data_IF_926415445352
#
_entry.id   IF_926415445352
#
_cell.length_a   1.000
_cell.length_b   1.000
_cell.length_c   1.000
_cell.angle_alpha   90.00
_cell.angle_beta   90.00
_cell.angle_gamma   90.00
#
_symmetry.space_group_name_H-M   'P 1'
#
loop_
_entity.id
_entity.type
_entity.pdbx_description
1 polymer ?
#
# COMPACT_ATOMS: atom_id res chain seq x y z
N UNK A 1 -6.95 -74.57 5.49
CA UNK A 1 -5.82 -73.66 4.94
C UNK A 1 -4.88 -73.75 6.33
N UNK A 2 -3.73 -73.58 7.14
CA UNK A 2 -3.00 -72.80 7.95
C UNK A 2 -2.60 -71.20 7.42
N UNK A 3 -2.79 -70.59 8.17
CA UNK A 3 -2.59 -68.87 8.43
C UNK A 3 -0.85 -69.52 7.82
N UNK A 4 -0.47 -68.53 7.47
CA UNK A 4 0.85 -67.87 6.17
C UNK A 4 2.17 -67.58 7.73
N UNK A 5 1.77 -67.63 8.79
CA UNK A 5 2.57 -67.12 9.80
C UNK A 5 3.19 -68.92 10.44
N UNK A 6 1.80 -69.45 10.56
CA UNK A 6 1.95 -71.12 11.39
C UNK A 6 2.88 -71.89 10.00
N UNK A 7 2.29 -71.65 8.72
CA UNK A 7 3.41 -72.21 7.65
C UNK A 7 4.36 -72.06 7.63
N UNK A 8 5.15 -70.98 7.77
CA UNK A 8 6.95 -70.13 8.10
C UNK A 8 7.09 -70.70 9.41
N UNK A 9 6.24 -71.06 10.55
CA UNK A 9 6.58 -71.49 11.33
C UNK A 9 6.99 -73.03 11.62
N UNK A 10 6.95 -73.85 10.43
CA UNK A 10 6.41 -75.44 10.35
C UNK A 10 7.99 -75.89 10.73
N UNK A 11 8.17 -76.95 11.18
CA UNK A 11 9.25 -77.51 11.66
C UNK A 11 10.22 -77.35 9.85
N UNK A 12 9.40 -77.83 9.03
CA UNK A 12 10.30 -78.04 7.59
C UNK A 12 10.91 -76.69 7.54
N UNK A 13 10.23 -75.41 7.28
CA UNK A 13 10.65 -74.03 7.33
C UNK A 13 11.68 -73.60 8.17
N UNK A 14 11.72 -74.17 8.97
CA UNK A 14 12.66 -73.45 9.95
C UNK A 14 14.03 -74.41 10.09
N UNK A 15 14.17 -75.49 9.40
CA UNK A 15 14.91 -76.18 8.85
C UNK A 15 15.92 -75.71 7.83
N UNK A 16 14.90 -75.68 6.31
CA UNK A 16 15.36 -74.39 5.27
C UNK A 16 15.63 -73.73 5.99
N UNK A 17 15.62 -72.60 6.59
CA UNK A 17 15.87 -71.57 7.21
C UNK A 17 17.22 -71.39 7.52
N UNK A 18 17.86 -72.41 8.61
CA UNK A 18 18.53 -73.08 9.34
C UNK A 18 19.91 -73.35 8.61
N UNK A 19 19.76 -74.19 7.28
CA UNK A 19 20.45 -74.70 5.98
C UNK A 19 20.85 -73.59 5.50
N UNK A 20 20.13 -72.59 4.91
CA UNK A 20 20.03 -71.33 4.34
C UNK A 20 21.05 -70.64 4.54
N UNK A 21 20.80 -70.39 6.14
CA UNK A 21 21.84 -69.73 7.28
C UNK A 21 23.50 -70.49 7.72
N UNK A 22 22.92 -71.79 7.39
CA UNK A 22 24.68 -72.44 7.58
C UNK A 22 26.05 -72.21 6.49
N UNK A 23 25.70 -71.08 6.02
CA UNK A 23 26.41 -70.63 4.75
C UNK A 23 26.63 -68.74 5.10
N UNK A 24 26.02 -68.63 5.88
CA UNK A 24 25.93 -66.89 5.52
C UNK A 24 26.18 -66.21 6.80
N UNK A 25 27.11 -65.65 7.27
CA UNK A 25 27.48 -64.95 8.49
C UNK A 25 26.14 -64.10 9.40
N UNK A 26 26.57 -64.63 10.41
CA UNK A 26 24.77 -64.12 11.17
C UNK A 26 24.72 -62.48 10.96
N UNK A 27 23.24 -61.67 10.74
CA UNK A 27 23.08 -60.24 10.37
C UNK A 27 23.79 -60.08 11.63
N UNK A 28 25.31 -58.65 11.39
CA UNK A 28 25.58 -58.53 11.81
C UNK A 28 24.59 -57.37 12.48
N UNK A 29 25.07 -56.57 13.69
CA UNK A 29 24.35 -55.43 14.71
C UNK A 29 25.61 -54.23 13.84
N UNK A 30 25.59 -53.34 13.76
CA UNK A 30 26.38 -52.15 13.65
C UNK A 30 26.74 -51.86 14.99
N UNK A 31 28.19 -52.06 15.16
CA UNK A 31 28.43 -50.94 16.23
C UNK A 31 28.23 -49.87 16.76
N UNK A 32 27.52 -49.30 18.67
CA UNK A 32 27.34 -48.32 18.93
C UNK A 32 28.57 -47.28 18.14
N UNK A 33 29.57 -47.27 18.86
CA UNK A 33 30.78 -46.58 18.43
C UNK A 33 31.19 -46.48 16.93
N UNK A 34 31.32 -45.74 16.14
CA UNK A 34 31.68 -45.58 15.07
C UNK A 34 33.34 -45.59 14.66
N UNK A 35 33.76 -45.21 16.17
CA UNK A 35 35.30 -45.13 16.42
C UNK A 35 36.19 -47.20 16.46
N UNK A 36 34.97 -47.81 16.80
CA UNK A 36 35.35 -48.89 17.31
C UNK A 36 35.86 -49.62 15.35
N UNK A 37 35.06 -49.32 14.29
CA UNK A 37 35.55 -49.94 13.15
C UNK A 37 36.77 -48.92 13.06
N UNK A 38 37.20 -50.54 12.51
CA UNK A 38 39.27 -49.46 11.68
C UNK A 38 38.89 -50.01 9.69
N UNK A 39 38.08 -50.83 9.64
CA UNK A 39 37.95 -51.14 8.19
C UNK A 39 36.58 -49.87 7.37
N UNK A 40 37.29 -49.45 5.92
CA UNK A 40 36.62 -48.18 5.43
C UNK A 40 35.41 -49.33 4.73
N UNK A 41 35.21 -50.27 4.32
CA UNK A 41 34.76 -50.68 3.75
C UNK A 41 33.02 -51.26 4.76
N UNK A 42 33.71 -51.98 5.53
CA UNK A 42 32.56 -51.72 6.56
C UNK A 42 31.70 -50.42 7.25
N UNK A 43 32.73 -49.90 7.35
CA UNK A 43 32.38 -48.71 7.71
C UNK A 43 31.49 -47.92 6.54
N UNK A 44 31.36 -47.89 5.22
CA UNK A 44 30.18 -47.66 4.08
C UNK A 44 29.46 -48.72 4.28
N UNK A 45 29.85 -50.12 4.47
CA UNK A 45 28.39 -50.76 4.56
C UNK A 45 27.18 -50.16 5.92
N UNK A 46 27.55 -49.95 7.18
CA UNK A 46 26.95 -49.64 8.21
C UNK A 46 26.24 -48.12 7.61
N UNK A 47 27.21 -47.02 7.04
CA UNK A 47 26.40 -46.08 6.75
C UNK A 47 25.53 -45.92 5.73
N UNK A 48 25.42 -47.29 4.67
CA UNK A 48 24.33 -47.20 3.49
C UNK A 48 23.02 -48.25 4.22
N UNK A 49 23.42 -49.53 5.75
CA UNK A 49 22.02 -49.51 6.34
C UNK A 49 21.57 -48.22 7.17
N UNK A 50 22.69 -47.43 7.77
CA UNK A 50 21.48 -46.01 8.29
C UNK A 50 21.23 -45.35 7.48
N UNK A 51 21.56 -44.96 5.68
CA UNK A 51 20.54 -44.86 4.91
C UNK A 51 19.41 -45.61 4.11
N UNK A 52 19.12 -46.85 4.30
CA UNK A 52 17.80 -47.63 4.63
C UNK A 52 17.29 -47.69 5.08
N UNK A 53 17.52 -47.26 6.62
CA UNK A 53 16.69 -46.92 7.50
C UNK A 53 16.03 -45.97 7.75
N UNK A 54 16.37 -44.23 7.09
CA UNK A 54 16.35 -43.19 7.33
C UNK A 54 15.40 -43.40 6.10
N UNK A 55 15.55 -44.20 4.60
CA UNK A 55 14.39 -44.15 3.57
C UNK A 55 13.61 -44.80 3.77
N UNK A 56 13.22 -45.84 4.66
CA UNK A 56 12.01 -46.77 5.30
C UNK A 56 11.43 -45.39 6.35
N UNK A 57 11.62 -45.10 7.48
CA UNK A 57 11.02 -44.26 8.30
C UNK A 57 10.63 -42.45 7.41
N UNK A 58 11.61 -42.21 6.19
CA UNK A 58 10.65 -41.45 5.63
C UNK A 58 9.92 -41.46 4.52
N UNK A 59 9.94 -42.73 4.54
CA UNK A 59 8.36 -43.15 3.57
C UNK A 59 6.87 -43.09 4.76
N UNK A 60 7.32 -43.70 5.67
CA UNK A 60 6.35 -43.63 6.85
C UNK A 60 6.04 -42.39 7.30
N UNK A 61 7.09 -41.36 7.54
CA UNK A 61 6.65 -39.79 7.58
C UNK A 61 5.76 -39.19 6.47
N UNK A 62 6.02 -39.73 5.41
CA UNK A 62 5.05 -39.15 4.31
C UNK A 62 3.54 -39.54 4.74
N UNK A 63 3.94 -40.16 5.06
CA UNK A 63 1.55 -40.62 5.66
C UNK A 63 1.13 -39.83 6.34
N UNK A 64 0.79 -38.81 6.31
CA UNK A 64 -0.57 -38.10 7.09
C UNK A 64 -1.11 -38.61 7.80
N UNK A 65 -1.39 -39.72 7.41
CA UNK A 65 -2.98 -39.85 8.47
C UNK A 65 -1.82 -40.98 10.03
N UNK A 66 -0.43 -40.69 9.48
CA UNK A 66 -0.50 -41.10 10.93
C UNK A 66 -0.11 -40.42 11.75
N UNK A 67 -0.92 -40.47 13.38
CA UNK A 67 -1.12 -39.38 14.66
C UNK A 67 0.07 -38.77 14.40
N UNK A 68 -0.05 -37.33 15.05
CA UNK A 68 0.97 -36.61 15.47
C UNK A 68 2.11 -36.88 16.42
N UNK A 69 1.66 -38.04 17.32
CA UNK A 69 2.84 -38.35 18.31
C UNK A 69 3.41 -39.27 17.45
N UNK A 70 3.11 -40.31 16.50
CA UNK A 70 3.70 -41.22 16.17
C UNK A 70 4.83 -40.47 14.91
N UNK A 71 4.16 -39.73 14.17
CA UNK A 71 5.17 -38.56 13.13
C UNK A 71 6.53 -37.89 14.13
N UNK A 72 5.74 -37.49 15.38
CA UNK A 72 6.78 -36.58 15.92
C UNK A 72 8.55 -38.06 16.44
N UNK A 73 7.82 -38.84 16.82
CA UNK A 73 8.36 -40.10 17.51
C UNK A 73 9.70 -40.03 16.12
N UNK A 74 8.75 -40.72 15.11
CA UNK A 74 9.94 -40.91 13.97
C UNK A 74 10.90 -40.04 13.44
N UNK A 75 10.28 -38.29 13.59
CA UNK A 75 11.39 -37.30 12.95
C UNK A 75 12.26 -37.40 13.81
N UNK A 76 12.22 -38.05 15.41
CA UNK A 76 13.18 -37.99 16.19
C UNK A 76 14.38 -38.94 15.91
N UNK A 77 13.45 -40.04 15.66
CA UNK A 77 14.23 -41.59 15.05
C UNK A 77 15.40 -40.88 13.89
N UNK A 78 14.82 -39.94 12.99
CA UNK A 78 15.10 -39.73 11.79
C UNK A 78 16.54 -39.41 11.82
N UNK A 79 16.14 -37.80 12.91
CA UNK A 79 17.38 -36.91 13.09
C UNK A 79 18.27 -37.52 14.00
N UNK A 80 18.30 -39.43 14.86
CA UNK A 80 19.19 -39.92 15.47
C UNK A 80 20.09 -40.22 14.28
N UNK A 81 19.51 -41.38 13.65
CA UNK A 81 19.94 -41.97 12.50
C UNK A 81 20.64 -40.66 11.84
N UNK A 82 20.26 -39.67 11.27
CA UNK A 82 21.13 -38.98 10.16
C UNK A 82 22.41 -38.16 11.34
N UNK A 83 22.63 -38.20 12.54
CA UNK A 83 23.57 -37.98 13.41
C UNK A 83 24.63 -39.10 13.69
N UNK A 84 24.11 -40.32 13.94
CA UNK A 84 24.61 -40.89 13.31
C UNK A 84 25.45 -41.43 12.09
N UNK A 85 24.83 -41.15 11.16
CA UNK A 85 25.72 -41.19 9.89
C UNK A 85 26.15 -40.32 9.79
N UNK A 86 26.38 -38.61 10.22
CA UNK A 86 27.54 -38.26 10.28
C UNK A 86 28.47 -38.52 10.93
N UNK A 87 28.42 -39.47 12.10
CA UNK A 87 29.84 -40.20 13.03
C UNK A 87 29.99 -40.96 11.77
N UNK A 88 29.24 -41.87 11.50
CA UNK A 88 30.04 -42.97 10.29
C UNK A 88 31.02 -42.22 9.04
N UNK A 89 30.46 -40.90 8.53
CA UNK A 89 30.81 -40.27 7.75
C UNK A 89 32.16 -39.77 8.24
N UNK A 90 32.03 -38.98 8.91
CA UNK A 90 33.31 -38.46 9.74
C UNK A 90 34.13 -39.80 9.92
N UNK A 91 34.32 -41.03 10.56
CA UNK A 91 34.75 -42.10 10.12
C UNK A 91 35.77 -42.61 8.88
N UNK A 92 34.82 -42.35 7.98
CA UNK A 92 35.34 -43.06 6.80
C UNK A 92 36.06 -42.03 6.55
N UNK A 93 36.00 -40.75 6.37
CA UNK A 93 37.40 -39.90 6.30
C UNK A 93 39.06 -39.94 6.89
N UNK A 94 38.61 -40.25 8.51
CA UNK A 94 39.67 -40.42 9.20
C UNK A 94 40.27 -41.67 8.69
N UNK A 95 39.64 -42.62 8.32
CA UNK A 95 40.01 -43.88 7.62
C UNK A 95 40.78 -43.66 6.54
N UNK A 96 40.65 -42.87 5.67
CA UNK A 96 41.29 -42.03 3.94
C UNK A 96 40.16 -42.91 3.22
N UNK A 97 39.11 -42.95 3.60
CA UNK A 97 37.89 -43.47 2.87
C UNK A 97 37.48 -41.46 1.66
N UNK A 98 36.57 -41.70 0.97
CA UNK A 98 35.74 -40.73 0.18
C UNK A 98 35.01 -39.61 1.20
N UNK A 99 35.00 -38.47 1.17
CA UNK A 99 34.33 -36.95 1.92
C UNK A 99 32.78 -37.29 1.47
N UNK A 100 32.00 -38.24 1.96
CA UNK A 100 30.78 -38.01 2.16
C UNK A 100 29.67 -36.78 2.12
N UNK A 101 30.39 -36.07 2.83
CA UNK A 101 29.84 -35.04 3.14
C UNK A 101 29.56 -33.79 2.37
N UNK A 102 30.71 -33.93 1.58
CA UNK A 102 30.60 -33.13 0.60
C UNK A 102 29.70 -33.25 -0.89
N UNK A 103 30.12 -34.97 -1.06
CA UNK A 103 29.57 -35.45 -2.52
C UNK A 103 28.16 -35.23 -2.01
N UNK A 104 27.41 -35.34 -1.27
CA UNK A 104 25.78 -35.91 -0.66
C UNK A 104 25.37 -34.46 -1.42
N UNK A 105 24.14 -34.92 -2.37
CA UNK A 105 23.50 -33.83 -3.17
C UNK A 105 22.65 -32.96 -2.09
N UNK A 106 22.64 -31.90 -1.76
CA UNK A 106 21.76 -31.33 -1.01
C UNK A 106 20.20 -31.20 -0.84
N UNK A 107 19.82 -31.84 0.34
CA UNK A 107 19.03 -32.29 0.48
C UNK A 107 17.70 -31.13 0.15
N UNK A 108 16.99 -31.56 -1.12
CA UNK A 108 16.00 -31.13 -1.68
C UNK A 108 14.44 -31.56 -1.35
N UNK A 109 13.70 -30.67 -0.96
CA UNK A 109 12.28 -31.20 -0.43
C UNK A 109 11.38 -31.75 -1.78
N UNK A 110 10.41 -32.17 -1.82
CA UNK A 110 9.15 -32.77 -2.77
C UNK A 110 8.79 -31.55 -3.66
N UNK A 111 8.55 -30.29 -2.75
CA UNK A 111 8.30 -28.55 -3.47
C UNK A 111 9.57 -28.12 -3.86
N UNK A 112 10.51 -28.99 -3.85
CA UNK A 112 11.83 -28.30 -4.62
C UNK A 112 12.98 -27.30 -3.89
N UNK A 113 11.97 -26.48 -2.38
CA UNK A 113 12.81 -26.39 -1.97
C UNK A 113 14.14 -26.54 -1.05
N UNK A 114 15.47 -25.98 -1.15
CA UNK A 114 16.34 -26.35 -0.32
C UNK A 114 16.55 -26.79 1.01
N UNK A 115 16.39 -27.90 1.23
CA UNK A 115 16.18 -27.92 3.12
C UNK A 115 17.52 -27.55 3.60
N UNK A 116 17.54 -26.08 3.50
CA UNK A 116 18.58 -25.47 4.26
C UNK A 116 18.37 -25.64 5.66
N UNK A 117 18.90 -25.79 6.48
CA UNK A 117 18.60 -26.40 7.81
C UNK A 117 17.94 -25.24 8.41
N UNK A 118 16.72 -25.44 9.12
CA UNK A 118 15.46 -24.18 8.36
C UNK A 118 16.10 -22.95 9.73
N UNK A 119 16.53 -21.77 9.36
CA UNK A 119 16.65 -21.13 9.53
C UNK A 119 17.08 -20.52 10.92
N UNK A 120 18.39 -20.01 10.87
CA UNK A 120 19.14 -19.41 12.08
C UNK A 120 20.23 -20.64 12.29
N UNK A 121 21.22 -20.11 11.75
CA UNK A 121 22.73 -20.15 12.11
C UNK A 121 23.03 -21.19 13.08
N UNK A 122 23.00 -22.59 12.40
CA UNK A 122 23.08 -23.69 13.66
C UNK A 122 22.21 -24.80 14.07
N UNK A 123 21.13 -24.54 13.55
CA UNK A 123 20.09 -25.85 13.91
C UNK A 123 20.57 -27.17 13.40
N UNK A 124 20.86 -28.16 14.38
CA UNK A 124 20.86 -29.60 14.44
C UNK A 124 19.52 -30.67 13.73
N UNK A 125 18.87 -29.89 14.20
CA UNK A 125 17.41 -30.85 13.79
C UNK A 125 16.17 -30.38 12.80
N UNK A 126 15.91 -31.40 11.80
CA UNK A 126 15.02 -31.30 10.75
C UNK A 126 13.81 -31.80 11.05
N UNK A 127 12.96 -31.19 10.20
CA UNK A 127 11.35 -31.78 9.87
C UNK A 127 10.92 -32.34 8.61
N UNK A 128 10.76 -33.96 8.34
CA UNK A 128 10.59 -34.25 7.24
C UNK A 128 9.07 -34.85 6.76
N UNK A 129 8.73 -34.49 5.33
CA UNK A 129 7.45 -34.70 5.02
C UNK A 129 6.31 -34.03 5.93
N UNK A 130 5.83 -35.30 6.60
CA UNK A 130 4.19 -34.61 7.72
C UNK A 130 4.38 -34.25 8.53
N UNK A 131 5.94 -34.21 9.17
CA UNK A 131 6.34 -33.50 10.44
C UNK A 131 6.20 -31.68 9.88
N UNK A 132 6.48 -31.55 9.03
CA UNK A 132 6.33 -29.99 8.35
C UNK A 132 4.83 -29.49 8.65
N UNK A 133 3.74 -30.19 8.82
CA UNK A 133 2.26 -29.56 9.10
C UNK A 133 2.32 -29.92 11.11
N UNK A 134 2.72 -30.29 11.51
CA UNK A 134 2.19 -30.76 12.62
C UNK A 134 1.88 -29.20 13.47
N UNK A 135 1.60 -29.51 14.44
CA UNK A 135 1.07 -27.82 14.99
C UNK A 135 2.30 -27.10 15.79
N UNK A 136 2.23 -25.85 15.96
CA UNK A 136 3.38 -24.96 16.02
C UNK A 136 4.85 -25.48 15.10
N UNK A 137 4.91 -26.26 14.41
CA UNK A 137 6.05 -27.03 13.53
C UNK A 137 5.89 -26.31 12.24
N UNK A 138 4.61 -26.23 12.06
CA UNK A 138 4.15 -25.64 10.31
C UNK A 138 4.19 -24.22 10.66
N UNK A 139 4.05 -23.80 11.99
CA UNK A 139 4.31 -21.81 11.61
C UNK A 139 5.58 -21.24 11.37
N UNK A 140 7.05 -22.47 11.56
CA UNK A 140 7.79 -22.06 11.65
C UNK A 140 8.24 -21.95 9.70
N UNK A 141 7.23 -23.04 9.42
CA UNK A 141 7.90 -23.02 8.10
C UNK A 141 7.17 -22.08 6.94
N UNK A 142 5.80 -21.67 7.72
CA UNK A 142 5.25 -20.47 7.08
C UNK A 142 5.63 -19.37 6.93
N UNK A 143 6.72 -19.26 5.54
CA UNK A 143 7.09 -18.12 6.13
C UNK A 143 6.61 -16.65 6.07
N UNK A 144 6.98 -15.26 6.65
CA UNK A 144 6.61 -14.65 7.01
C UNK A 144 6.42 -13.81 5.65
N UNK A 145 4.72 -13.59 5.40
CA UNK A 145 4.20 -12.88 4.06
C UNK A 145 5.90 -11.40 4.00
N UNK A 146 6.15 -11.61 2.79
CA UNK A 146 7.00 -10.65 2.88
C UNK A 146 6.91 -9.35 3.65
N UNK A 147 7.17 -8.64 3.77
CA UNK A 147 6.70 -7.51 4.53
C UNK A 147 6.60 -6.15 3.61
N UNK A 148 5.48 -5.86 3.50
CA UNK A 148 5.45 -4.67 2.51
C UNK A 148 6.20 -3.63 2.89
N UNK A 149 7.63 -3.51 2.21
CA UNK A 149 8.59 -2.91 2.16
C UNK A 149 8.12 -1.59 2.50
N UNK A 150 7.88 -0.18 3.14
CA UNK A 150 7.37 0.73 2.89
C UNK A 150 7.91 1.74 2.10
N UNK A 151 7.59 2.68 1.06
CA UNK A 151 8.48 3.19 -0.24
C UNK A 151 9.30 3.71 1.07
N UNK A 152 10.65 3.52 0.54
CA UNK A 152 11.83 5.18 1.52
C UNK A 152 11.68 5.84 0.88
N UNK A 153 12.06 7.25 1.89
CA UNK A 153 11.74 8.51 1.81
C UNK A 153 12.72 9.02 0.29
N UNK A 154 13.96 8.01 0.13
CA UNK A 154 14.48 8.03 -0.77
C UNK A 154 13.39 7.79 -2.43
N UNK A 155 12.98 6.85 -2.34
CA UNK A 155 12.12 6.22 -3.41
C UNK A 155 11.16 7.03 -3.46
N UNK A 156 10.02 7.82 -2.81
CA UNK A 156 9.61 9.02 -2.53
C UNK A 156 9.83 10.45 -3.36
N UNK A 157 10.98 10.64 -3.20
CA UNK A 157 11.57 11.66 -3.72
C UNK A 157 12.00 11.70 -5.05
N UNK A 158 12.32 10.44 -5.52
CA UNK A 158 12.61 9.63 -7.01
C UNK A 158 11.65 10.35 -7.61
N UNK A 159 10.07 10.32 -7.12
CA UNK A 159 9.02 10.86 -7.90
C UNK A 159 8.51 11.91 -7.73
N UNK A 160 9.59 12.79 -7.17
CA UNK A 160 8.80 14.13 -7.35
C UNK A 160 9.99 14.71 -8.32
N UNK A 161 9.07 14.81 -9.27
CA UNK A 161 10.08 15.31 -10.64
C UNK A 161 9.29 17.07 -11.14
N UNK A 162 9.62 17.96 -11.97
CA UNK A 162 9.76 18.94 -12.49
C UNK A 162 8.10 19.46 -11.85
N UNK A 163 7.38 18.21 -12.76
CA UNK A 163 5.60 18.32 -12.91
C UNK A 163 5.29 18.45 -11.46
N UNK A 164 5.37 18.26 -10.08
CA UNK A 164 5.41 18.41 -8.97
C UNK A 164 5.16 19.90 -8.38
N UNK A 165 6.56 20.61 -9.07
CA UNK A 165 6.61 21.86 -8.89
C UNK A 165 5.92 22.76 -10.22
N UNK A 166 5.31 22.20 -10.89
CA UNK A 166 4.43 22.94 -11.61
C UNK A 166 4.73 23.51 -12.84
N UNK A 167 6.55 22.96 -13.25
CA UNK A 167 7.18 23.94 -14.03
C UNK A 167 6.52 23.26 -16.02
N UNK A 168 5.68 22.48 -16.00
CA UNK A 168 5.09 22.16 -17.11
C UNK A 168 3.56 22.42 -17.21
N UNK A 169 3.30 23.04 -16.09
CA UNK A 169 1.71 22.84 -15.95
C UNK A 169 1.21 24.28 -17.13
N UNK A 170 2.17 25.40 -17.57
CA UNK A 170 2.00 26.46 -18.52
C UNK A 170 1.82 25.58 -20.23
N UNK A 171 3.05 24.54 -20.40
CA UNK A 171 2.88 24.38 -21.21
C UNK A 171 1.63 23.15 -22.15
N UNK A 172 0.69 22.85 -21.26
CA UNK A 172 -0.40 22.18 -21.80
C UNK A 172 -1.47 22.58 -21.87
N UNK A 173 -1.36 24.06 -22.04
CA UNK A 173 -2.50 24.81 -23.04
C UNK A 173 -3.98 24.97 -22.24
N UNK A 174 -4.16 24.06 -21.32
CA UNK A 174 -5.63 23.83 -20.57
C UNK A 174 -5.42 25.21 -19.59
N UNK A 175 -4.55 25.78 -18.81
CA UNK A 175 -4.33 27.05 -18.51
C UNK A 175 -5.00 28.40 -19.72
N UNK A 176 -4.83 28.35 -20.31
CA UNK A 176 -5.21 29.28 -21.02
C UNK A 176 -6.55 29.16 -21.89
N UNK A 177 -6.96 27.81 -22.21
CA UNK A 177 -8.18 27.64 -22.43
C UNK A 177 -9.35 27.79 -21.30
N UNK A 178 -9.32 27.84 -19.78
CA UNK A 178 -9.70 28.29 -18.73
C UNK A 178 -9.63 29.48 -18.13
N UNK A 179 -8.73 30.37 -18.67
CA UNK A 179 -8.34 31.68 -18.51
C UNK A 179 -9.49 32.46 -19.94
N UNK A 180 -9.07 32.42 -21.02
CA UNK A 180 -9.89 32.77 -22.13
C UNK A 180 -11.26 32.22 -21.82
N UNK A 181 -12.46 31.38 -21.51
CA UNK A 181 -13.43 31.23 -20.58
C UNK A 181 -13.87 32.48 -19.73
N UNK A 182 -13.12 32.56 -18.50
CA UNK A 182 -13.13 33.73 -17.61
C UNK A 182 -12.91 35.19 -18.02
N UNK A 183 -12.24 35.41 -18.86
CA UNK A 183 -12.02 36.57 -19.88
C UNK A 183 -13.13 36.98 -20.47
N UNK A 184 -13.93 35.63 -20.83
CA UNK A 184 -15.16 36.24 -21.70
C UNK A 184 -16.48 36.82 -21.06
N UNK A 185 -16.27 35.90 -19.82
CA UNK A 185 -17.21 36.07 -18.58
C UNK A 185 -17.17 38.11 -18.42
N UNK A 186 -15.78 37.94 -17.77
CA UNK A 186 -15.27 39.35 -17.61
C UNK A 186 -15.53 40.59 -18.24
N UNK A 187 -15.33 40.49 -19.63
CA UNK A 187 -15.25 41.36 -20.68
C UNK A 187 -16.74 41.56 -21.00
N UNK A 188 -17.79 40.52 -20.90
CA UNK A 188 -19.09 40.44 -21.51
C UNK A 188 -19.85 41.43 -20.49
N UNK A 189 -19.40 41.05 -19.18
CA UNK A 189 -19.91 41.61 -17.88
C UNK A 189 -19.93 43.42 -18.01
N UNK A 190 -18.51 43.79 -18.33
CA UNK A 190 -17.46 45.05 -18.18
C UNK A 190 -18.61 45.92 -19.82
N UNK A 191 -18.69 44.96 -20.84
CA UNK A 191 -19.80 45.61 -22.19
C UNK A 191 -20.95 45.71 -21.41
N UNK A 192 -21.74 44.88 -20.61
CA UNK A 192 -22.89 45.11 -19.93
C UNK A 192 -23.23 46.03 -19.48
N UNK A 193 -22.43 46.67 -18.22
CA UNK A 193 -22.34 47.04 -17.58
C UNK A 193 -22.06 48.68 -17.90
N UNK A 194 -20.85 48.93 -19.33
CA UNK A 194 -20.60 50.24 -20.01
C UNK A 194 -22.27 50.64 -21.35
N UNK A 195 -23.02 50.04 -21.77
CA UNK A 195 -23.95 49.43 -22.29
C UNK A 195 -25.24 49.92 -21.38
N UNK A 196 -25.39 49.99 -19.75
CA UNK A 196 -26.14 50.56 -19.63
C UNK A 196 -25.86 51.95 -18.89
N UNK A 197 -24.64 52.34 -18.71
CA UNK A 197 -24.14 53.47 -18.45
C UNK A 197 -24.24 54.34 -19.98
N UNK A 198 -24.22 53.75 -20.80
CA UNK A 198 -24.29 54.60 -22.25
C UNK A 198 -26.23 54.70 -22.40
N UNK A 199 -26.66 53.91 -22.19
CA UNK A 199 -28.33 53.50 -21.75
C UNK A 199 -28.71 55.15 -20.95
N UNK A 200 -28.09 54.73 -19.59
CA UNK A 200 -28.86 55.77 -18.93
C UNK A 200 -28.33 57.61 -19.78
N UNK A 201 -27.24 57.44 -20.03
CA UNK A 201 -26.34 58.60 -20.68
C UNK A 201 -27.61 59.31 -21.95
N UNK A 202 -28.35 58.04 -22.84
CA UNK A 202 -29.18 58.75 -24.01
C UNK A 202 -30.60 58.71 -23.72
N UNK A 203 -30.80 58.06 -22.75
CA UNK A 203 -32.34 58.51 -21.92
C UNK A 203 -32.19 59.72 -21.40
N UNK A 204 -30.87 60.22 -20.59
CA UNK A 204 -30.72 61.58 -20.09
C UNK A 204 -30.56 62.29 -21.28
N UNK A 205 -30.18 61.86 -22.22
CA UNK A 205 -30.16 62.96 -23.36
C UNK A 205 -31.58 63.31 -24.51
N UNK A 206 -32.19 61.66 -24.37
CA UNK A 206 -33.64 62.28 -25.09
C UNK A 206 -34.92 62.75 -24.09
N UNK A 207 -34.65 62.91 -22.48
CA UNK A 207 -35.70 63.17 -21.65
C UNK A 207 -35.20 64.48 -21.63
N UNK A 208 -34.34 65.39 -22.03
CA UNK A 208 -34.03 66.76 -22.57
C UNK A 208 -34.27 67.50 -23.76
N UNK A 209 -34.45 66.70 -24.84
CA UNK A 209 -34.60 66.73 -26.54
C UNK A 209 -36.01 67.26 -26.46
N UNK A 210 -37.38 66.17 -25.85
CA UNK A 210 -38.45 66.80 -25.65
C UNK A 210 -38.67 67.86 -24.66
N UNK A 211 -37.95 68.83 -24.46
CA UNK A 211 -38.65 70.55 -24.09
C UNK A 211 -37.82 71.47 -24.96
N UNK A 212 -37.10 71.15 -25.75
CA UNK A 212 -36.92 72.80 -26.63
C UNK A 212 -37.74 72.49 -28.05
N UNK A 213 -38.87 73.25 -27.90
CA UNK A 213 -39.57 73.68 -29.23
C UNK A 213 -39.06 75.02 -29.05
N UNK A 214 -38.83 75.29 -30.44
CA UNK A 214 -38.74 77.01 -30.70
C UNK A 214 -37.31 77.23 -30.39
N UNK A 215 -36.58 77.23 -31.40
CA UNK A 215 -35.43 77.99 -31.51
C UNK A 215 -35.05 78.04 -33.09
N UNK A 216 -35.20 78.89 -33.76
CA UNK A 216 -34.80 78.89 -35.43
C UNK A 216 -33.02 78.91 -35.46
N UNK A 217 -32.62 78.22 -35.98
CA UNK A 217 -30.80 77.93 -36.16
C UNK A 217 -30.39 77.61 -37.26
N UNK A 218 -29.88 78.04 -38.31
CA UNK A 218 -29.13 77.62 -39.30
C UNK A 218 -28.09 76.84 -39.51
N UNK A 219 -27.60 76.01 -40.44
CA UNK A 219 -27.15 74.78 -40.54
C UNK A 219 -25.20 75.52 -40.59
N UNK A 220 -24.63 74.76 -40.32
CA UNK A 220 -23.18 74.60 -40.65
C UNK A 220 -22.18 75.15 -39.00
N UNK A 221 -22.11 74.17 -38.52
CA UNK A 221 -20.70 73.46 -37.98
C UNK A 221 -20.94 72.23 -36.73
N UNK A 222 -19.82 71.43 -36.68
CA UNK A 222 -20.45 70.24 -35.89
C UNK A 222 -19.70 71.31 -34.26
N UNK A 223 -20.55 71.35 -33.82
CA UNK A 223 -19.75 72.22 -32.26
C UNK A 223 -19.79 70.49 -31.40
N UNK A 224 -18.96 70.16 -30.73
CA UNK A 224 -18.79 69.40 -29.56
C UNK A 224 -19.33 70.30 -28.65
N UNK A 225 -20.44 69.63 -28.52
CA UNK A 225 -21.88 69.66 -26.78
C UNK A 225 -21.30 68.73 -25.99
N UNK A 226 -20.62 69.04 -24.98
CA UNK A 226 -20.62 68.45 -24.01
C UNK A 226 -21.50 68.50 -23.14
N UNK A 227 -21.97 67.63 -22.82
CA UNK A 227 -23.42 67.56 -21.75
C UNK A 227 -22.80 67.09 -20.40
N UNK A 228 -23.08 67.92 -19.84
CA UNK A 228 -23.11 67.90 -18.04
C UNK A 228 -24.66 67.95 -17.40
N UNK A 229 -25.03 66.64 -16.96
CA UNK A 229 -26.51 66.62 -16.53
C UNK A 229 -26.69 67.87 -15.17
N UNK A 230 -27.55 68.99 -16.17
CA UNK A 230 -28.15 69.96 -15.21
C UNK A 230 -29.01 69.62 -14.85
N UNK A 231 -29.60 69.73 -12.98
CA UNK A 231 -30.84 69.42 -12.57
C UNK A 231 -32.04 70.54 -13.11
N UNK A 232 -33.35 69.83 -13.04
CA UNK A 232 -34.75 70.58 -13.56
C UNK A 232 -34.91 72.05 -12.41
N UNK A 233 -35.49 72.44 -13.32
CA UNK A 233 -35.58 73.80 -12.72
C UNK A 233 -36.44 73.53 -11.01
N UNK A 234 -37.55 72.87 -11.21
CA UNK A 234 -38.32 71.69 -9.82
C UNK A 234 -37.44 71.32 -9.01
N UNK A 235 -36.24 71.14 -9.40
CA UNK A 235 -35.31 70.01 -8.00
C UNK A 235 -34.49 71.42 -7.67
N UNK A 236 -34.06 72.10 -8.19
CA UNK A 236 -33.81 73.36 -7.67
C UNK A 236 -34.41 74.16 -6.94
N UNK A 237 -35.38 74.02 -7.30
CA UNK A 237 -36.50 74.71 -6.18
C UNK A 237 -36.48 74.06 -5.23
N UNK A 238 -36.84 72.93 -5.08
CA UNK A 238 -36.87 71.93 -4.28
C UNK A 238 -35.72 71.80 -3.05
N UNK A 239 -34.46 71.82 -3.95
CA UNK A 239 -33.07 71.94 -2.99
C UNK A 239 -33.51 73.32 -2.28
N UNK A 240 -33.65 74.26 -3.09
CA UNK A 240 -33.22 75.48 -2.64
C UNK A 240 -33.94 75.90 -0.98
N UNK A 241 -35.57 75.53 -1.62
CA UNK A 241 -36.37 75.58 0.13
C UNK A 241 -35.90 74.21 1.43
N UNK A 242 -35.56 73.12 0.82
CA UNK A 242 -34.59 72.13 1.83
C UNK A 242 -33.67 72.77 2.82
N UNK A 243 -32.98 73.43 2.03
CA UNK A 243 -31.50 74.15 2.18
C UNK A 243 -32.05 75.52 3.33
N UNK A 244 -32.95 76.46 2.17
CA UNK A 244 -33.53 77.41 3.39
C UNK A 244 -34.26 76.53 4.84
N UNK A 245 -34.77 75.55 4.76
CA UNK A 245 -35.53 74.89 5.84
C UNK A 245 -34.52 75.01 6.38
N UNK A 246 -33.73 73.72 6.69
CA UNK A 246 -32.61 73.50 6.96
C UNK A 246 -32.07 74.92 7.60
N UNK A 247 -31.40 75.83 6.86
CA UNK A 247 -30.67 77.13 7.68
C UNK A 247 -31.60 77.74 9.11
N UNK A 248 -32.97 77.90 8.44
CA UNK A 248 -33.93 78.15 9.24
C UNK A 248 -33.49 77.48 10.53
N UNK A 249 -33.86 76.24 10.72
CA UNK A 249 -33.82 75.09 11.52
C UNK A 249 -32.68 75.25 12.34
N UNK A 250 -31.34 75.09 11.74
CA UNK A 250 -29.98 75.69 12.46
C UNK A 250 -30.01 77.25 13.08
N UNK A 251 -30.16 77.57 12.50
CA UNK A 251 -30.85 79.26 13.68
C UNK A 251 -31.51 79.07 14.48
N UNK A 252 -32.50 78.32 14.55
CA UNK A 252 -33.55 78.92 15.47
C UNK A 252 -33.93 77.18 16.85
N UNK A 253 -32.98 76.31 16.44
CA UNK A 253 -33.12 75.34 17.06
C UNK A 253 -31.94 75.57 18.39
N UNK A 254 -32.30 75.21 19.23
CA UNK A 254 -31.57 75.14 20.29
C UNK A 254 -30.91 74.02 20.59
N UNK A 255 -29.32 73.26 20.94
CA UNK A 255 -29.30 71.97 21.07
C UNK A 255 -29.86 71.01 21.62
N UNK A 256 -30.62 71.42 22.92
CA UNK A 256 -31.45 70.32 23.31
C UNK A 256 -32.56 70.18 23.10
N UNK A 257 -33.07 70.92 21.78
CA UNK A 257 -34.31 70.83 20.99
C UNK A 257 -33.87 69.71 19.81
N UNK A 258 -32.94 69.70 19.17
CA UNK A 258 -32.64 68.55 18.51
C UNK A 258 -32.21 67.42 18.75
N UNK A 259 -31.81 67.70 19.89
CA UNK A 259 -31.51 66.36 21.15
C UNK A 259 -33.16 65.46 20.94
N UNK A 260 -33.91 66.28 21.61
CA UNK A 260 -34.91 65.01 21.61
C UNK A 260 -35.81 65.29 20.27
N UNK A 261 -36.15 65.86 19.17
CA UNK A 261 -36.23 66.05 17.67
C UNK A 261 -35.59 64.05 17.20
N UNK A 262 -34.35 64.35 17.60
CA UNK A 262 -33.14 63.01 16.73
C UNK A 262 -34.22 61.35 18.00
N UNK A 263 -34.28 62.07 19.21
CA UNK A 263 -34.81 60.86 19.72
C UNK A 263 -35.99 60.42 19.34
N UNK A 264 -37.09 61.53 19.26
CA UNK A 264 -38.44 61.04 18.53
C UNK A 264 -38.35 60.84 17.53
N UNK A 265 -37.04 61.28 16.84
CA UNK A 265 -37.20 60.47 15.23
C UNK A 265 -36.68 59.12 15.32
N UNK A 266 -36.01 58.67 16.20
CA UNK A 266 -35.28 57.11 16.23
C UNK A 266 -36.26 56.27 17.12
N UNK A 267 -37.14 56.86 17.88
CA UNK A 267 -38.54 56.00 18.39
C UNK A 267 -39.61 55.78 17.22
N UNK A 268 -39.86 56.66 16.51
CA UNK A 268 -39.96 56.37 15.15
C UNK A 268 -40.09 55.65 13.99
N UNK A 269 -38.55 55.65 14.26
CA UNK A 269 -37.84 54.95 12.79
C UNK A 269 -37.87 53.71 13.24
N UNK A 270 -38.19 53.13 14.58
CA UNK A 270 -37.43 52.01 15.16
C UNK A 270 -38.70 50.93 15.59
N UNK A 271 -40.03 51.23 14.93
CA UNK A 271 -40.71 50.19 14.71
C UNK A 271 -40.97 49.38 13.30
#
# INVERSE_FOLDING_TARGET
MARNEEKAQSMLNRLLTAKQQEGKEPKQKRPYLATECHDVVEADKWRQQILREIGRKVMQIQNAGLGDHRIRDLNDEINKLIREKGHWEKRIVELGGPDYAKSAPKVQDSQGFEIQGATGKGSGYRYFGAAKQLPGVRELFEKEAPRQLRRTRHQMYQHINADYYGFRDEEDGVLEKVEAEAERRVRQKLMEEWAEKEAERQTALAGVAGGMEDANATADEPQFVAYVPLPDQKEIEARIVQKKKAELLAKYSTPALQAAQQEAKALLSGQ
#
